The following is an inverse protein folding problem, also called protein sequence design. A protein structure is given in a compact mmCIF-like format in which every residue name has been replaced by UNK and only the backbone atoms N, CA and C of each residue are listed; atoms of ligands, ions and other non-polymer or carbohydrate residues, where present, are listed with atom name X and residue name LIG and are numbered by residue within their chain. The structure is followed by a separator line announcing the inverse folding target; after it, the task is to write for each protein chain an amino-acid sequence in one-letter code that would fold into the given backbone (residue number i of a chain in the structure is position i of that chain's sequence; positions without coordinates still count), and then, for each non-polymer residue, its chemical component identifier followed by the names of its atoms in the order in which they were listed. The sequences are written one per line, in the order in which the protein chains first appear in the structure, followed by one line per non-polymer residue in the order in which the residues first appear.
data_IF_631025105419
#
_entry.id   IF_631025105419
#
_cell.length_a   1.000
_cell.length_b   1.000
_cell.length_c   1.000
_cell.angle_alpha   90.00
_cell.angle_beta   90.00
_cell.angle_gamma   90.00
#
_symmetry.space_group_name_H-M   'P 1'
#
loop_
_entity.id
_entity.type
_entity.pdbx_description
1 polymer ?
#
# COMPACT_ATOMS: atom_id res chain seq x y z
N UNK A 1 -52.21 52.86 -6.56
CA UNK A 1 -52.49 51.90 -8.19
C UNK A 1 -52.49 50.54 -7.45
N UNK A 2 -53.32 49.42 -7.83
CA UNK A 2 -53.01 48.43 -7.42
C UNK A 2 -53.11 47.25 -8.39
N UNK A 3 -52.75 46.13 -8.37
CA UNK A 3 -52.47 44.67 -9.29
C UNK A 3 -51.53 44.97 -9.53
N UNK A 4 -50.48 43.64 -9.68
CA UNK A 4 -50.70 42.45 -10.17
C UNK A 4 -50.06 41.20 -9.65
N UNK A 5 -50.37 40.16 -8.80
CA UNK A 5 -49.90 38.98 -8.81
C UNK A 5 -50.02 38.02 -10.00
N UNK A 6 -48.80 37.26 -10.45
CA UNK A 6 -48.88 36.49 -11.59
C UNK A 6 -48.77 34.81 -10.37
N UNK A 7 -50.07 34.44 -10.87
CA UNK A 7 -50.28 33.07 -10.56
C UNK A 7 -50.24 32.01 -11.88
N UNK A 8 -48.82 31.12 -11.22
CA UNK A 8 -49.72 30.05 -11.66
C UNK A 8 -48.67 28.96 -11.02
N UNK A 9 -49.56 28.56 -10.30
CA UNK A 9 -49.33 27.39 -9.55
C UNK A 9 -50.26 25.82 -10.64
N UNK A 10 -48.86 24.54 -10.93
CA UNK A 10 -49.37 23.73 -11.18
C UNK A 10 -48.46 22.45 -10.84
N UNK A 11 -48.53 21.53 -9.51
CA UNK A 11 -47.90 20.70 -8.96
C UNK A 11 -47.93 19.10 -10.24
N UNK A 12 -46.84 18.25 -9.85
CA UNK A 12 -46.97 17.05 -9.71
C UNK A 12 -46.11 16.26 -8.71
N UNK A 13 -47.01 16.05 -7.88
CA UNK A 13 -46.91 14.18 -7.21
C UNK A 13 -45.60 13.76 -7.98
N UNK A 14 -45.68 13.13 -6.33
CA UNK A 14 -44.79 11.87 -6.06
C UNK A 14 -45.38 10.69 -6.93
N UNK A 15 -44.69 9.43 -7.24
CA UNK A 15 -44.98 8.28 -7.01
C UNK A 15 -44.12 7.32 -5.89
N UNK A 16 -44.37 6.87 -5.18
CA UNK A 16 -43.76 6.16 -4.55
C UNK A 16 -43.25 4.53 -5.56
N UNK A 17 -42.06 3.83 -5.05
CA UNK A 17 -42.14 2.69 -4.91
C UNK A 17 -41.04 1.87 -6.41
N UNK A 18 -40.27 1.09 -5.43
CA UNK A 18 -39.40 0.46 -6.29
C UNK A 18 -38.30 -0.23 -5.75
N UNK A 19 -38.93 -1.50 -4.94
CA UNK A 19 -38.41 -2.92 -4.14
C UNK A 19 -38.61 -3.03 -5.00
N UNK A 20 -37.41 -4.31 -5.31
CA UNK A 20 -36.62 -5.31 -5.76
C UNK A 20 -35.02 -5.86 -5.76
N UNK A 21 -34.30 -6.40 -5.14
CA UNK A 21 -34.43 -7.60 -5.42
C UNK A 21 -33.48 -8.03 -7.17
N UNK A 22 -32.21 -8.66 -6.78
CA UNK A 22 -31.73 -9.54 -6.43
C UNK A 22 -30.00 -9.55 -6.72
N UNK A 23 -29.01 -10.16 -5.44
CA UNK A 23 -28.74 -11.09 -5.85
C UNK A 23 -28.24 -11.98 -4.43
N UNK A 24 -28.62 -13.22 -4.60
CA UNK A 24 -27.95 -14.03 -3.12
C UNK A 24 -26.91 -14.90 -3.66
N UNK A 25 -26.36 -15.26 -2.44
CA UNK A 25 -24.98 -16.81 -2.44
C UNK A 25 -23.99 -16.30 -2.81
N UNK A 26 -22.66 -16.69 -2.30
CA UNK A 26 -22.80 -17.64 -1.56
C UNK A 26 -22.18 -18.24 -0.63
N UNK A 27 -21.83 -18.67 0.72
CA UNK A 27 -20.99 -18.79 2.00
C UNK A 27 -20.24 -19.97 1.33
N UNK A 28 -18.58 -19.83 1.35
CA UNK A 28 -17.96 -20.99 0.96
C UNK A 28 -17.35 -21.66 2.67
N UNK A 29 -18.55 -22.44 2.97
CA UNK A 29 -18.29 -23.96 3.66
C UNK A 29 -17.73 -24.96 3.13
N UNK A 30 -16.23 -24.99 3.49
CA UNK A 30 -15.63 -26.33 3.00
C UNK A 30 -14.99 -26.82 4.47
N UNK A 31 -15.26 -27.51 5.12
CA UNK A 31 -15.24 -28.68 6.35
C UNK A 31 -15.54 -30.07 5.61
N UNK A 32 -14.09 -30.61 5.53
CA UNK A 32 -14.02 -31.77 4.35
C UNK A 32 -12.73 -32.38 4.82
N UNK A 33 -12.47 -33.25 5.93
CA UNK A 33 -11.70 -34.52 5.95
C UNK A 33 -11.64 -35.39 4.80
N UNK A 34 -10.69 -35.53 4.39
CA UNK A 34 -9.99 -37.19 3.31
C UNK A 34 -9.01 -37.57 4.26
N UNK A 35 -9.17 -38.21 5.09
CA UNK A 35 -7.64 -39.03 5.67
C UNK A 35 -7.86 -39.99 4.55
N UNK A 36 -6.49 -40.38 3.68
CA UNK A 36 -5.90 -41.09 2.39
C UNK A 36 -4.62 -41.96 3.58
N UNK A 37 -5.56 -43.62 4.24
CA UNK A 37 -4.61 -44.41 4.96
C UNK A 37 -4.05 -45.61 3.39
N UNK A 38 -2.92 -45.77 3.52
CA UNK A 38 -2.29 -46.45 2.21
C UNK A 38 -1.82 -47.60 3.42
N UNK A 39 -1.89 -48.94 4.00
CA UNK A 39 -1.87 -50.68 4.68
C UNK A 39 -0.77 -50.83 3.66
N UNK A 40 0.27 -51.58 3.94
CA UNK A 40 1.10 -52.60 3.80
C UNK A 40 1.41 -52.90 2.85
N UNK A 41 2.67 -53.55 2.45
CA UNK A 41 3.61 -54.39 3.23
C UNK A 41 4.64 -54.83 2.32
N UNK A 42 5.93 -55.12 3.14
CA UNK A 42 7.29 -56.07 2.79
C UNK A 42 7.92 -54.79 1.42
N UNK A 43 9.39 -55.51 1.52
CA UNK A 43 10.32 -55.10 2.80
C UNK A 43 11.81 -56.15 2.03
N UNK A 44 12.66 -55.56 2.17
CA UNK A 44 13.98 -55.82 1.52
C UNK A 44 15.55 -54.95 2.51
N UNK A 45 16.26 -55.74 2.86
CA UNK A 45 17.57 -55.02 3.69
C UNK A 45 18.36 -54.60 3.21
N UNK A 46 18.83 -53.31 3.77
CA UNK A 46 20.23 -52.97 3.13
C UNK A 46 20.39 -51.35 3.53
N UNK A 47 21.36 -51.62 4.39
CA UNK A 47 22.53 -50.46 4.71
C UNK A 47 22.11 -49.05 5.52
N UNK A 48 22.65 -49.65 6.54
CA UNK A 48 22.75 -48.49 8.11
C UNK A 48 23.38 -47.76 7.19
N UNK A 49 22.37 -46.11 6.78
CA UNK A 49 23.43 -45.22 6.68
C UNK A 49 22.58 -44.35 7.88
N UNK A 50 23.45 -43.82 9.02
CA UNK A 50 23.22 -43.01 10.02
C UNK A 50 22.85 -41.62 9.44
N UNK A 51 21.46 -40.91 9.11
CA UNK A 51 21.43 -40.05 8.55
C UNK A 51 20.65 -39.73 9.93
N UNK A 52 20.18 -38.85 10.85
CA UNK A 52 19.20 -38.22 11.41
C UNK A 52 18.29 -37.27 10.38
N UNK A 53 16.79 -37.60 10.83
CA UNK A 53 16.03 -36.87 9.99
C UNK A 53 15.73 -35.31 10.20
N UNK A 54 16.80 -34.70 9.34
CA UNK A 54 16.59 -32.88 9.22
C UNK A 54 14.97 -32.83 8.43
N UNK A 55 14.45 -32.84 9.55
CA UNK A 55 12.94 -32.28 9.02
C UNK A 55 13.41 -30.81 7.94
N UNK A 56 12.74 -30.72 6.91
CA UNK A 56 12.85 -29.10 6.38
C UNK A 56 11.93 -28.35 7.09
N UNK A 57 12.11 -28.23 8.15
CA UNK A 57 11.65 -27.34 8.90
C UNK A 57 11.38 -25.80 7.73
N UNK A 58 10.09 -26.07 7.07
CA UNK A 58 9.96 -24.27 6.34
C UNK A 58 9.97 -23.44 7.72
N UNK A 59 10.78 -23.11 7.58
CA UNK A 59 11.41 -21.91 8.57
C UNK A 59 10.68 -20.51 7.73
N UNK A 60 9.50 -20.29 8.07
CA UNK A 60 8.58 -19.31 7.55
C UNK A 60 9.93 -18.07 7.54
N UNK A 61 9.79 -17.40 6.73
CA UNK A 61 10.43 -16.25 6.47
C UNK A 61 9.99 -15.39 7.18
N UNK A 62 10.69 -14.66 8.15
CA UNK A 62 10.46 -13.49 8.88
C UNK A 62 10.36 -12.26 7.59
N UNK A 63 8.70 -11.81 7.46
CA UNK A 63 8.67 -10.53 6.60
C UNK A 63 10.01 -9.76 6.41
N UNK A 64 10.88 -9.83 5.63
CA UNK A 64 12.08 -8.71 5.57
C UNK A 64 11.07 -7.20 5.89
N UNK A 65 11.61 -6.55 7.38
CA UNK A 65 11.01 -5.20 7.01
C UNK A 65 12.10 -4.61 6.25
N UNK A 66 11.69 -3.79 5.23
CA UNK A 66 12.89 -3.04 4.64
C UNK A 66 13.13 -2.00 5.13
N UNK A 67 14.59 -1.71 5.04
CA UNK A 67 15.42 -0.44 6.21
C UNK A 67 14.44 0.86 5.51
N UNK A 68 14.55 2.44 5.94
CA UNK A 68 13.94 3.46 6.12
C UNK A 68 14.85 4.25 4.62
N UNK A 69 15.75 3.73 5.19
CA UNK A 69 16.65 4.31 3.61
C UNK A 69 16.03 3.36 2.55
N UNK A 70 16.23 2.23 2.40
CA UNK A 70 15.55 1.36 1.07
C UNK A 70 14.17 1.95 0.41
N UNK A 71 13.24 2.34 1.75
CA UNK A 71 12.12 2.47 1.03
C UNK A 71 12.03 3.80 1.05
N UNK A 72 12.73 5.12 1.50
CA UNK A 72 13.15 6.41 0.68
C UNK A 72 13.25 6.39 -0.76
N UNK A 73 14.60 5.70 -0.60
CA UNK A 73 14.51 5.38 -2.21
C UNK A 73 14.13 5.22 -3.19
N UNK A 74 13.26 3.82 -2.90
CA UNK A 74 12.56 3.01 -3.37
C UNK A 74 11.21 4.39 -3.93
N UNK A 75 11.04 4.80 -3.11
CA UNK A 75 9.45 6.05 -3.27
C UNK A 75 9.99 7.53 -3.85
N UNK A 76 11.42 8.21 -3.47
CA UNK A 76 11.97 9.05 -4.51
C UNK A 76 11.79 8.74 -6.00
N UNK A 77 12.44 7.16 -6.05
CA UNK A 77 12.41 7.00 -7.85
C UNK A 77 11.09 6.68 -8.27
N UNK A 78 9.61 6.14 -7.38
CA UNK A 78 8.75 6.30 -8.03
C UNK A 78 8.04 7.46 -8.21
N UNK A 79 8.34 8.66 -7.51
CA UNK A 79 7.77 9.82 -7.55
C UNK A 79 8.63 10.48 -8.33
N UNK A 80 10.09 10.44 -8.88
CA UNK A 80 10.98 11.46 -9.97
C UNK A 80 10.13 11.08 -11.28
N UNK A 81 8.91 10.38 -11.74
CA UNK A 81 8.39 9.60 -13.19
C UNK A 81 6.94 10.88 -13.42
N UNK A 82 7.49 12.16 -13.75
CA UNK A 82 6.10 12.90 -14.46
C UNK A 82 5.62 12.20 -15.70
N UNK A 83 6.10 11.36 -16.47
CA UNK A 83 6.02 11.30 -17.82
C UNK A 83 5.10 9.61 -16.97
N UNK A 84 5.18 9.06 -16.06
CA UNK A 84 4.01 7.85 -16.25
C UNK A 84 2.35 8.41 -15.57
N UNK A 85 1.32 7.91 -16.09
CA UNK A 85 0.12 8.25 -15.83
C UNK A 85 -0.15 8.04 -14.80
N UNK A 86 -1.13 9.09 -14.26
CA UNK A 86 -1.47 9.12 -12.84
C UNK A 86 -2.04 7.84 -11.75
N UNK A 87 -2.73 6.97 -12.76
CA UNK A 87 -3.20 6.20 -12.46
C UNK A 87 -2.09 4.72 -12.10
N UNK A 88 -1.12 4.49 -12.68
CA UNK A 88 0.07 3.57 -12.72
C UNK A 88 0.76 4.54 -11.42
N UNK A 89 0.97 5.51 -12.23
CA UNK A 89 2.22 6.09 -11.05
C UNK A 89 1.85 6.37 -9.42
N UNK A 90 0.03 6.20 -9.02
CA UNK A 90 -0.22 6.15 -7.77
C UNK A 90 -0.55 4.44 -7.23
N UNK A 91 -0.75 3.89 -8.16
CA UNK A 91 -1.10 2.47 -7.77
C UNK A 91 0.46 1.81 -7.19
N UNK A 92 1.61 2.39 -7.70
CA UNK A 92 2.87 1.77 -7.14
C UNK A 92 3.66 2.15 -6.27
N UNK A 93 3.20 3.76 -6.18
CA UNK A 93 3.62 4.65 -4.94
C UNK A 93 2.48 3.87 -3.97
N UNK A 94 1.17 3.91 -4.03
CA UNK A 94 0.23 3.71 -2.47
C UNK A 94 0.81 2.94 -1.46
N UNK A 95 1.47 1.61 -2.23
CA UNK A 95 1.80 0.57 -1.08
C UNK A 95 2.77 1.04 0.16
N UNK A 96 3.79 1.95 -0.16
CA UNK A 96 4.69 2.44 0.73
C UNK A 96 4.16 3.63 1.63
N UNK A 97 3.28 4.54 1.12
CA UNK A 97 2.70 5.58 2.07
C UNK A 97 1.66 5.16 3.23
N UNK A 98 2.01 5.92 4.08
CA UNK A 98 0.43 5.98 5.08
C UNK A 98 -0.57 6.33 4.35
N UNK A 99 -1.63 6.14 5.41
CA UNK A 99 -2.87 5.74 5.16
C UNK A 99 -3.30 7.53 4.92
N UNK A 100 -2.99 8.19 5.17
CA UNK A 100 -3.50 9.65 5.23
C UNK A 100 -2.72 10.43 4.05
N UNK A 101 -1.43 10.42 3.84
CA UNK A 101 -0.69 10.65 2.47
C UNK A 101 -1.06 10.16 1.33
N UNK A 102 -1.45 9.07 1.55
CA UNK A 102 -1.74 7.80 0.29
C UNK A 102 -3.21 8.59 -0.22
N UNK A 103 -3.97 9.00 0.83
CA UNK A 103 -5.93 9.83 0.00
C UNK A 103 -4.83 11.46 -0.18
N UNK A 104 -3.92 11.97 0.14
CA UNK A 104 -3.51 13.15 -0.24
C UNK A 104 -2.77 13.22 -1.96
N UNK A 105 -2.05 11.73 -2.22
CA UNK A 105 -1.12 11.70 -3.32
C UNK A 105 -1.96 11.16 -4.61
N UNK A 106 -3.29 10.25 -4.03
CA UNK A 106 -4.55 10.64 -5.22
C UNK A 106 -4.67 11.56 -6.26
N UNK A 107 -4.29 12.66 -5.14
CA UNK A 107 -4.62 14.20 -6.40
C UNK A 107 -3.27 14.32 -6.94
N UNK A 108 -2.47 13.93 -6.45
CA UNK A 108 -0.91 14.60 -7.61
C UNK A 108 -0.99 13.94 -8.90
N UNK A 109 -1.22 15.67 -9.75
CA UNK A 109 -0.42 15.01 -11.35
C UNK A 109 1.03 14.55 -11.28
N UNK A 110 1.80 13.91 -11.38
CA UNK A 110 2.83 13.50 -11.73
C UNK A 110 3.46 14.04 -12.58
N UNK A 111 2.32 14.55 -13.89
CA UNK A 111 3.53 15.80 -14.75
C UNK A 111 3.54 16.92 -14.49
N UNK A 112 2.96 17.59 -12.67
CA UNK A 112 3.23 18.61 -12.49
C UNK A 112 4.32 19.00 -11.55
N UNK A 113 5.54 17.52 -11.31
CA UNK A 113 6.54 17.11 -10.07
C UNK A 113 7.55 17.54 -11.03
N UNK A 114 8.20 18.63 -10.54
CA UNK A 114 9.39 19.22 -11.32
C UNK A 114 10.59 19.01 -11.70
N UNK A 115 10.99 17.76 -11.42
CA UNK A 115 12.10 16.82 -11.39
C UNK A 115 11.86 15.10 -11.69
N UNK A 116 13.02 15.03 -13.14
CA UNK A 116 12.34 13.50 -13.05
C UNK A 116 13.95 12.74 -12.38
N UNK A 117 15.12 13.02 -12.14
CA UNK A 117 16.61 13.42 -11.93
C UNK A 117 17.00 13.11 -10.67
N UNK A 118 17.33 12.34 -9.36
CA UNK A 118 17.70 12.27 -8.34
C UNK A 118 19.42 12.28 -8.38
N UNK A 119 20.04 13.32 -7.73
CA UNK A 119 21.59 13.40 -8.36
C UNK A 119 22.40 13.24 -7.08
N UNK A 120 21.30 12.76 -6.02
CA UNK A 120 22.37 12.42 -4.61
C UNK A 120 21.25 12.64 -3.35
N UNK A 121 21.80 11.22 -2.87
CA UNK A 121 20.70 10.97 -1.14
C UNK A 121 20.94 9.54 -1.53
N UNK A 122 19.91 9.17 -0.35
CA UNK A 122 19.29 10.01 0.85
C UNK A 122 20.29 10.40 1.80
N UNK A 123 19.96 11.52 2.35
CA UNK A 123 21.28 11.47 3.29
C UNK A 123 19.92 11.42 4.99
N UNK A 124 20.04 10.61 5.69
CA UNK A 124 19.12 10.47 6.48
C UNK A 124 19.12 11.09 8.23
N UNK A 125 17.97 11.36 8.32
CA UNK A 125 18.48 12.54 9.49
C UNK A 125 16.95 11.90 10.44
N UNK A 126 16.96 11.99 11.78
CA UNK A 126 16.24 11.47 12.85
C UNK A 126 15.55 12.52 13.42
N UNK A 127 14.49 12.08 14.19
CA UNK A 127 13.99 13.36 15.32
C UNK A 127 14.67 12.59 16.74
N UNK A 128 14.98 13.76 17.24
CA UNK A 128 15.98 13.25 18.54
C UNK A 128 14.92 13.35 19.68
N UNK A 129 13.68 13.12 19.59
CA UNK A 129 12.02 13.20 20.38
C UNK A 129 11.50 12.26 19.99
N UNK A 130 11.49 11.75 18.75
CA UNK A 130 10.55 10.87 18.53
C UNK A 130 11.19 10.28 16.94
N UNK A 131 12.24 8.69 17.67
CA UNK A 131 12.96 7.58 16.77
C UNK A 131 12.01 7.06 15.79
N UNK A 132 10.57 7.42 15.93
CA UNK A 132 9.67 6.51 14.67
C UNK A 132 9.76 7.54 13.75
N UNK A 133 10.25 8.68 13.53
CA UNK A 133 10.20 9.19 12.75
C UNK A 133 11.69 9.74 12.23
N UNK A 134 11.80 9.96 10.86
CA UNK A 134 13.25 10.09 9.84
C UNK A 134 12.82 10.98 8.52
N UNK A 135 13.34 11.49 8.23
CA UNK A 135 13.64 12.27 7.15
C UNK A 135 14.67 11.88 6.21
N UNK A 136 14.82 11.78 5.12
CA UNK A 136 15.46 11.89 3.88
C UNK A 136 15.67 12.44 2.98
N UNK A 137 17.06 12.97 3.07
CA UNK A 137 17.02 14.56 2.13
C UNK A 137 18.16 14.29 0.82
N UNK A 138 17.42 14.47 -0.08
CA UNK A 138 17.21 14.60 -1.24
C UNK A 138 18.01 15.21 -1.99
N UNK A 139 18.82 15.28 -3.32
CA UNK A 139 19.59 16.37 -4.53
C UNK A 139 18.48 16.13 -5.25
N UNK A 140 18.03 16.82 -6.16
CA UNK A 140 17.40 16.60 -7.35
C UNK A 140 18.03 17.42 -8.50
N UNK A 141 17.68 17.38 -9.77
CA UNK A 141 17.75 18.34 -10.76
C UNK A 141 16.75 19.59 -10.20
N UNK A 142 15.68 19.59 -9.76
CA UNK A 142 14.80 20.66 -9.18
C UNK A 142 15.30 21.42 -8.06
N UNK A 143 15.95 21.04 -7.12
CA UNK A 143 16.72 21.51 -6.19
C UNK A 143 16.89 20.59 -4.63
N UNK A 144 16.72 20.85 -4.00
CA UNK A 144 16.69 19.16 -2.50
C UNK A 144 15.13 19.36 -2.05
N UNK A 145 14.76 18.01 -2.13
CA UNK A 145 13.49 17.51 -1.57
C UNK A 145 14.24 16.53 -0.30
N UNK A 146 12.68 16.70 0.42
CA UNK A 146 13.18 15.45 1.48
C UNK A 146 11.85 14.09 1.91
N UNK A 147 12.03 12.96 2.25
CA UNK A 147 10.92 11.83 2.51
C UNK A 147 10.48 11.98 3.97
N UNK A 148 9.62 12.38 4.30
CA UNK A 148 9.04 12.37 5.30
C UNK A 148 8.62 10.37 5.90
N UNK A 149 9.40 10.13 6.77
CA UNK A 149 9.02 8.02 6.98
C UNK A 149 9.11 8.45 8.60
N UNK A 150 7.41 7.48 8.89
CA UNK A 150 6.90 7.35 10.32
C UNK A 150 6.93 5.46 10.02
N UNK A 151 7.10 5.01 11.75
CA UNK A 151 7.04 3.87 11.92
C UNK A 151 5.92 3.51 13.06
N UNK A 152 5.39 2.81 12.70
CA UNK A 152 3.75 3.10 13.32
C UNK A 152 4.00 2.06 15.04
N UNK A 153 4.76 1.65 15.31
CA UNK A 153 5.83 0.67 16.05
C UNK A 153 7.12 0.64 15.96
N UNK A 154 7.53 0.57 17.38
CA UNK A 154 9.31 -0.10 17.59
C UNK A 154 9.28 -0.92 16.17
N UNK A 155 10.25 -1.27 15.36
CA UNK A 155 10.77 -2.18 14.93
C UNK A 155 9.88 -2.67 13.70
N UNK A 156 8.52 -1.71 13.00
CA UNK A 156 7.19 -1.99 12.26
C UNK A 156 7.90 -1.24 10.96
N UNK A 157 6.89 -1.66 9.98
CA UNK A 157 6.84 -1.08 8.89
C UNK A 157 7.15 0.35 8.81
N UNK A 158 8.43 0.77 7.90
CA UNK A 158 8.60 2.26 7.49
C UNK A 158 7.73 2.92 6.17
N UNK A 159 6.74 3.38 6.54
CA UNK A 159 5.95 4.12 5.59
C UNK A 159 6.14 5.67 5.37
N UNK A 160 5.94 6.16 3.83
CA UNK A 160 6.37 7.26 3.88
C UNK A 160 4.70 8.47 4.20
N UNK A 161 5.45 9.73 5.22
CA UNK A 161 3.98 10.73 5.42
C UNK A 161 3.75 11.45 4.87
N UNK A 162 4.97 12.27 4.08
CA UNK A 162 5.47 12.57 2.85
C UNK A 162 6.47 13.27 2.44
N UNK A 163 6.23 13.87 0.69
CA UNK A 163 7.16 13.97 0.16
C UNK A 163 7.27 15.70 -0.07
N UNK A 164 8.00 16.25 -0.10
CA UNK A 164 8.57 17.74 0.53
C UNK A 164 9.79 18.38 -0.31
N UNK A 165 9.32 19.48 -0.78
CA UNK A 165 10.47 20.26 -1.41
C UNK A 165 11.07 21.10 -0.26
N UNK A 166 12.29 21.00 -0.11
CA UNK A 166 13.46 21.59 1.07
C UNK A 166 13.30 23.22 0.96
N UNK A 167 13.28 24.15 1.98
CA UNK A 167 13.44 25.29 1.85
C UNK A 167 14.08 26.11 1.21
#
# INVERSE_FOLDING_TARGET
MPRSKNPNSIGSKMPARGAGLWSKAAAISCAGLAVLAIAGCAQLPGTTVDASPVSPTVEASAPVSESPEEVSVKVMNLFARPDEPEQRWYAEISPYLDKEYAIEAEYIDPARIPFDKILSGPVMEGDAHNPQILTADFKTNAGAWYVELHQNAPGGEWLVGGIHQAP
#
